data_IF_911092221856
#
_entry.id   IF_911092221856
#
_cell.length_a   1.000
_cell.length_b   1.000
_cell.length_c   1.000
_cell.angle_alpha   90.00
_cell.angle_beta   90.00
_cell.angle_gamma   90.00
#
_symmetry.space_group_name_H-M   'P 1'
#
loop_
_entity.id
_entity.type
_entity.pdbx_description
1 polymer ?
#
# COMPACT_ATOMS: atom_id res chain seq x y z
N UNK A 1 18.86 21.00 8.71
CA UNK A 1 18.22 19.15 9.04
C UNK A 1 16.97 19.85 8.27
N UNK A 2 16.16 19.91 7.25
CA UNK A 2 14.73 19.57 6.88
C UNK A 2 14.21 18.32 7.26
N UNK A 3 12.99 18.67 7.86
CA UNK A 3 12.72 17.24 8.64
C UNK A 3 11.96 16.49 7.54
N UNK A 4 12.09 15.83 6.74
CA UNK A 4 11.53 14.82 5.87
C UNK A 4 10.15 14.48 6.63
N UNK A 5 8.98 14.97 5.98
CA UNK A 5 7.39 14.88 6.60
C UNK A 5 7.36 12.80 6.28
N UNK A 6 7.42 12.10 6.98
CA UNK A 6 6.46 10.80 6.56
C UNK A 6 5.28 11.31 6.59
N UNK A 7 4.13 11.43 5.60
CA UNK A 7 3.19 10.69 5.63
C UNK A 7 3.02 9.29 5.86
N UNK A 8 2.43 8.43 7.11
CA UNK A 8 2.07 7.25 7.27
C UNK A 8 0.80 7.20 7.95
N UNK A 9 -0.23 6.39 7.36
CA UNK A 9 -1.04 5.79 7.80
C UNK A 9 -1.79 4.54 8.24
N UNK A 10 -2.01 3.89 9.16
CA UNK A 10 -2.57 2.75 9.18
C UNK A 10 -3.31 2.21 8.47
N UNK A 11 -2.75 0.51 7.61
CA UNK A 11 -3.78 0.10 6.72
C UNK A 11 -4.37 -1.57 7.48
N UNK A 12 -5.73 -1.42 7.60
CA UNK A 12 -6.57 -2.57 8.14
C UNK A 12 -7.16 -3.36 6.70
N UNK A 13 -6.80 -4.32 6.60
CA UNK A 13 -7.27 -5.41 5.77
C UNK A 13 -7.79 -6.91 6.33
N UNK A 14 -8.61 -7.41 5.86
CA UNK A 14 -8.37 -8.81 6.08
C UNK A 14 -7.60 -9.39 5.27
N UNK A 15 -7.66 -11.01 5.78
CA UNK A 15 -6.44 -12.21 4.82
C UNK A 15 -6.81 -11.59 3.28
N UNK A 16 -5.57 -10.94 2.66
CA UNK A 16 -5.12 -11.08 1.50
C UNK A 16 -4.05 -12.43 1.06
N UNK A 17 -4.45 -13.04 0.04
CA UNK A 17 -4.10 -13.97 -0.18
C UNK A 17 -2.77 -13.40 -1.45
N UNK A 18 -1.30 -13.57 -0.95
CA UNK A 18 -0.42 -13.38 -2.26
C UNK A 18 -0.03 -15.00 -2.71
N UNK A 19 0.03 -14.90 -4.45
CA UNK A 19 0.26 -15.85 -4.89
C UNK A 19 1.38 -15.65 -5.81
N UNK A 20 2.74 -16.83 -6.04
CA UNK A 20 3.28 -17.17 -7.31
C UNK A 20 2.53 -18.25 -8.02
N UNK A 21 3.85 -18.33 -9.00
CA UNK A 21 3.47 -19.71 -9.56
C UNK A 21 3.97 -20.98 -9.10
N UNK A 22 4.42 -20.96 -7.23
CA UNK A 22 5.06 -22.10 -6.91
C UNK A 22 4.22 -21.96 -5.36
N UNK A 23 3.91 -21.08 -4.97
CA UNK A 23 3.29 -21.14 -3.42
C UNK A 23 2.29 -19.77 -3.27
N UNK A 24 1.45 -19.81 -2.19
CA UNK A 24 0.86 -18.63 -1.71
C UNK A 24 1.37 -18.38 -0.23
N UNK A 25 0.57 -17.32 0.04
CA UNK A 25 1.09 -16.70 1.18
C UNK A 25 -0.24 -15.92 1.73
N UNK A 26 -0.56 -15.75 2.99
CA UNK A 26 -1.60 -15.05 3.41
C UNK A 26 -1.12 -14.19 4.32
N UNK A 27 -1.27 -12.55 3.98
CA UNK A 27 -0.73 -11.66 4.91
C UNK A 27 -2.04 -10.61 5.13
N UNK A 28 -1.50 -9.57 5.94
CA UNK A 28 -2.71 -8.38 6.36
C UNK A 28 -1.99 -6.95 6.40
N UNK A 29 -2.76 -6.38 6.09
CA UNK A 29 -1.98 -4.79 5.99
C UNK A 29 -1.62 -4.17 7.12
N UNK A 30 -0.40 -3.68 7.31
CA UNK A 30 0.09 -2.77 8.19
C UNK A 30 -0.27 -1.46 8.10
N UNK A 31 0.65 -1.32 7.34
CA UNK A 31 0.37 0.57 7.13
C UNK A 31 0.90 0.48 5.11
N UNK A 32 0.42 2.30 4.94
CA UNK A 32 0.91 3.06 3.94
C UNK A 32 1.68 3.90 4.42
N UNK A 33 2.74 4.37 3.82
CA UNK A 33 3.48 5.67 4.06
C UNK A 33 4.14 5.93 2.72
N UNK A 34 4.36 7.45 2.62
CA UNK A 34 4.86 8.12 1.58
C UNK A 34 6.29 8.42 1.84
N UNK A 35 7.50 7.78 1.36
CA UNK A 35 9.01 8.73 1.49
C UNK A 35 8.99 9.65 0.19
N UNK A 36 9.32 10.87 0.79
CA UNK A 36 9.82 11.87 -0.02
C UNK A 36 11.06 11.62 -0.28
N UNK A 37 11.49 12.23 -1.84
CA UNK A 37 12.85 11.25 -2.53
C UNK A 37 13.88 12.21 -1.31
N UNK A 38 14.71 11.91 -1.96
CA UNK A 38 16.35 12.06 -1.55
C UNK A 38 17.23 12.32 -2.19
N UNK A 39 18.54 13.10 -2.47
CA UNK A 39 19.38 13.19 -2.86
C UNK A 39 20.70 12.79 -1.26
N UNK A 40 21.21 11.67 -1.34
CA UNK A 40 22.18 11.20 -0.36
C UNK A 40 23.06 10.60 -1.20
N UNK A 41 24.55 11.51 -1.25
CA UNK A 41 25.80 11.00 -1.46
C UNK A 41 25.79 11.24 -3.08
N UNK A 42 25.13 11.87 -3.72
CA UNK A 42 25.33 12.18 -5.25
C UNK A 42 24.10 11.18 -5.99
N UNK A 43 23.07 10.18 -4.96
CA UNK A 43 22.40 9.40 -5.30
C UNK A 43 21.26 9.80 -5.07
N UNK A 44 20.11 10.16 -6.54
CA UNK A 44 18.83 10.36 -6.06
C UNK A 44 18.16 9.52 -5.86
N UNK A 45 17.39 9.21 -5.09
CA UNK A 45 15.97 8.18 -4.59
C UNK A 45 14.94 9.01 -4.97
N UNK A 46 14.12 8.52 -5.83
CA UNK A 46 12.35 9.03 -6.33
C UNK A 46 12.11 8.99 -4.98
N UNK A 47 10.86 9.69 -4.90
CA UNK A 47 9.59 9.42 -3.87
C UNK A 47 8.82 8.05 -4.49
N UNK A 48 8.27 7.43 -2.92
CA UNK A 48 7.78 6.52 -3.34
C UNK A 48 7.00 6.15 -2.08
N UNK A 49 5.60 5.28 -2.11
CA UNK A 49 4.68 4.97 -2.02
C UNK A 49 4.89 3.27 -1.41
N UNK A 50 5.20 2.97 0.00
CA UNK A 50 5.37 1.85 0.70
C UNK A 50 3.86 1.02 1.41
N UNK A 51 3.58 -0.12 0.80
CA UNK A 51 2.39 0.00 1.69
C UNK A 51 2.81 -1.80 2.02
N UNK A 52 3.09 -1.79 3.55
CA UNK A 52 3.82 -2.78 4.20
C UNK A 52 2.46 -4.00 4.70
N UNK A 53 2.95 -5.66 4.88
CA UNK A 53 1.93 -6.23 4.88
C UNK A 53 2.88 -7.30 5.90
N UNK A 54 1.92 -7.62 7.28
CA UNK A 54 2.54 -8.80 7.99
C UNK A 54 1.96 -9.99 7.58
N UNK A 55 2.91 -10.88 7.11
CA UNK A 55 2.63 -12.80 6.84
C UNK A 55 2.29 -13.46 8.15
N UNK A 56 0.77 -13.78 7.81
CA UNK A 56 0.23 -14.87 8.73
C UNK A 56 1.16 -15.87 9.36
N UNK A 57 1.45 -16.83 7.95
CA UNK A 57 1.91 -18.17 8.32
C UNK A 57 3.22 -17.66 7.17
N UNK A 58 4.62 -17.89 7.50
CA UNK A 58 5.34 -18.32 6.67
C UNK A 58 5.25 -19.87 6.25
N UNK A 59 5.55 -19.58 4.36
CA UNK A 59 5.54 -20.61 3.69
C UNK A 59 6.18 -21.68 4.11
N UNK A 60 5.82 -23.39 4.41
CA UNK A 60 6.73 -24.37 4.58
C UNK A 60 7.06 -24.58 3.52
N UNK A 61 7.31 -24.31 2.38
CA UNK A 61 8.25 -24.94 1.23
C UNK A 61 9.36 -23.83 1.15
N UNK A 62 10.74 -24.48 1.33
CA UNK A 62 11.97 -23.81 0.91
C UNK A 62 12.50 -22.81 0.06
N UNK A 63 11.96 -22.85 -1.16
CA UNK A 63 11.93 -22.66 -2.67
C UNK A 63 11.80 -21.03 -2.32
N UNK A 64 11.19 -20.51 -1.34
CA UNK A 64 10.99 -18.99 -2.14
C UNK A 64 11.00 -17.59 -0.80
N UNK A 65 10.49 -18.13 0.13
CA UNK A 65 9.71 -17.00 1.10
C UNK A 65 9.47 -17.93 2.80
N UNK A 66 10.40 -19.09 2.80
CA UNK A 66 10.87 -19.44 4.16
C UNK A 66 11.47 -18.53 5.09
N UNK A 67 10.44 -18.36 6.00
CA UNK A 67 10.57 -16.86 7.28
C UNK A 67 10.50 -15.67 6.74
N UNK A 68 9.84 -15.17 5.71
CA UNK A 68 9.24 -14.17 5.34
C UNK A 68 8.34 -13.73 6.29
N UNK A 69 8.21 -12.76 6.97
CA UNK A 69 7.61 -12.43 8.05
C UNK A 69 6.70 -10.66 7.44
N UNK A 70 7.23 -10.14 7.02
CA UNK A 70 7.11 -8.92 5.88
C UNK A 70 7.10 -8.95 5.04
N UNK A 71 6.23 -8.09 4.18
CA UNK A 71 6.24 -8.01 2.54
C UNK A 71 6.19 -7.02 2.28
N UNK A 72 6.72 -5.83 1.25
CA UNK A 72 6.63 -4.46 0.98
C UNK A 72 5.83 -4.48 -0.33
N UNK A 73 5.19 -4.27 -0.68
CA UNK A 73 4.69 -3.40 -2.33
C UNK A 73 5.39 -1.40 -1.87
N UNK A 74 6.36 -1.79 -3.04
CA UNK A 74 6.92 -0.41 -3.58
C UNK A 74 6.38 0.18 -4.50
N UNK A 75 5.58 1.47 -4.67
CA UNK A 75 5.43 2.05 -6.18
C UNK A 75 6.15 3.20 -6.16
N UNK A 76 6.13 3.77 -7.39
CA UNK A 76 5.81 5.28 -7.51
C UNK A 76 4.38 6.08 -7.42
N UNK A 77 4.85 7.19 -7.03
CA UNK A 77 3.47 8.09 -6.30
C UNK A 77 2.27 7.94 -7.42
N UNK A 78 2.84 8.06 -9.05
CA UNK A 78 1.53 8.47 -9.73
C UNK A 78 1.25 6.57 -9.99
N UNK A 79 2.17 5.41 -9.73
CA UNK A 79 1.75 4.28 -9.96
C UNK A 79 0.62 3.91 -8.75
N UNK A 80 0.70 4.53 -7.62
CA UNK A 80 -0.06 4.19 -6.35
C UNK A 80 -1.14 5.08 -6.52
N UNK A 81 -1.42 5.70 -7.11
CA UNK A 81 -2.74 6.99 -7.52
C UNK A 81 -3.84 5.76 -8.82
N UNK A 82 -2.57 5.28 -9.57
CA UNK A 82 -3.53 4.36 -10.70
C UNK A 82 -4.19 3.19 -9.97
N UNK A 83 -2.97 2.40 -9.22
CA UNK A 83 -3.79 1.27 -8.71
C UNK A 83 -4.58 1.54 -7.57
N UNK A 84 -4.61 2.72 -6.49
CA UNK A 84 -5.86 3.23 -6.11
C UNK A 84 -7.21 3.70 -6.63
N UNK A 85 -7.07 3.86 -7.60
CA UNK A 85 -7.90 4.28 -8.67
C UNK A 85 -9.16 2.90 -8.71
N UNK A 86 -8.26 2.21 -9.50
CA UNK A 86 -9.10 0.91 -10.32
C UNK A 86 -9.55 0.25 -8.94
N UNK A 87 -8.53 -0.70 -7.81
CA UNK A 87 -9.20 -0.64 -6.74
C UNK A 87 -10.46 -0.03 -5.59
N UNK A 88 -10.37 0.78 -6.21
CA UNK A 88 -11.82 1.78 -5.51
C UNK A 88 -12.82 1.59 -6.44
N UNK A 89 -12.70 1.80 -7.31
CA UNK A 89 -13.68 1.32 -8.97
C UNK A 89 -14.08 0.01 -8.46
N UNK A 90 -12.98 -0.82 -8.48
CA UNK A 90 -13.30 -2.52 -8.30
C UNK A 90 -14.32 -2.73 -7.12
N UNK A 91 -14.24 -2.09 -6.09
CA UNK A 91 -14.61 -2.45 -4.25
C UNK A 91 -15.81 -1.27 -4.58
N UNK A 92 -16.23 -0.35 -5.07
CA UNK A 92 -17.68 0.12 -5.32
C UNK A 92 -18.69 -0.74 -5.79
N UNK A 93 -17.97 -1.80 -6.69
CA UNK A 93 -19.06 -2.73 -7.39
C UNK A 93 -20.08 -2.94 -6.21
N UNK A 94 -21.16 -2.88 -6.31
CA UNK A 94 -22.40 -3.10 -5.35
C UNK A 94 -22.27 -3.11 -4.27
N UNK A 95 -21.70 -1.26 -3.88
CA UNK A 95 -21.55 -0.90 -2.79
C UNK A 95 -22.99 0.09 -2.70
N UNK A 96 -23.90 0.30 -1.48
CA UNK A 96 -24.56 1.21 -1.11
C UNK A 96 -23.99 3.07 -1.82
N UNK A 97 -25.10 3.51 -2.03
CA UNK A 97 -24.72 5.19 -2.86
C UNK A 97 -24.06 5.83 -1.68
N UNK A 98 -24.66 5.62 -0.05
CA UNK A 98 -24.42 6.21 0.47
C UNK A 98 -23.04 5.93 1.24
N UNK A 99 -21.86 4.35 1.03
CA UNK A 99 -20.66 4.05 1.08
C UNK A 99 -19.71 4.67 0.20
N UNK A 100 -20.57 5.19 -1.08
CA UNK A 100 -19.99 5.85 -2.02
C UNK A 100 -19.75 7.34 -2.15
N UNK A 101 -20.55 7.54 -1.65
CA UNK A 101 -20.69 9.22 -0.64
C UNK A 101 -19.33 9.77 0.00
N UNK A 102 -19.56 8.91 0.76
CA UNK A 102 -18.43 8.95 1.92
C UNK A 102 -16.98 8.91 1.70
N UNK A 103 -16.77 7.75 0.44
CA UNK A 103 -15.30 7.70 -0.16
C UNK A 103 -15.02 9.14 -1.18
N UNK A 104 -16.14 9.45 -1.68
CA UNK A 104 -15.85 11.27 -2.62
C UNK A 104 -16.17 11.96 -2.08
N UNK A 105 -16.77 12.29 -0.76
CA UNK A 105 -16.37 13.37 0.31
C UNK A 105 -14.83 13.17 0.52
N UNK A 106 -14.60 12.30 0.90
CA UNK A 106 -13.15 12.41 2.05
C UNK A 106 -11.56 12.57 1.15
N UNK A 107 -12.32 12.41 -0.81
CA UNK A 107 -11.19 12.65 -1.71
C UNK A 107 -11.56 14.05 -1.53
N UNK A 108 -12.69 14.38 -1.57
CA UNK A 108 -13.03 16.08 -1.94
C UNK A 108 -12.35 16.62 -0.41
N UNK A 109 -12.36 16.25 0.46
CA UNK A 109 -11.54 16.93 1.43
C UNK A 109 -9.70 16.98 1.52
N UNK A 110 -9.66 15.76 0.79
CA UNK A 110 -8.15 15.99 0.26
C UNK A 110 -7.47 16.40 -0.54
N UNK A 111 -8.82 17.94 -1.57
CA UNK A 111 -8.33 18.19 -2.73
C UNK A 111 -8.43 19.66 -2.01
N UNK A 112 -9.31 19.60 -1.58
CA UNK A 112 -9.42 20.85 -0.53
C UNK A 112 -8.39 21.35 0.78
N UNK A 113 -7.62 20.79 1.19
CA UNK A 113 -6.01 20.79 2.19
C UNK A 113 -5.24 21.21 1.39
N UNK A 114 -5.03 21.53 -0.38
CA UNK A 114 -3.91 21.34 -0.78
C UNK A 114 -3.81 23.01 -1.35
#
# INVERSE_FOLDING_TARGET
>A
MTTKKLLAQALHTGDISIMSNVTSITATGDKVARIEGSVRDGVQSPAAVHVDFDVKQPSHLKAVLEETRSLGLILQPDDAVELGVLLTALGMKNKESQAVAAITEHLSALLAER
#
